data_IF_029199104255
#
_entry.id   IF_029199104255
#
_cell.length_a   1.000
_cell.length_b   1.000
_cell.length_c   1.000
_cell.angle_alpha   90.00
_cell.angle_beta   90.00
_cell.angle_gamma   90.00
#
_symmetry.space_group_name_H-M   'P 1'
#
loop_
_entity.id
_entity.type
_entity.pdbx_description
1 polymer ?
#
# COMPACT_ATOMS: atom_id res chain seq x y z
N UNK A 1 -11.22 -29.64 31.40
CA UNK A 1 -12.07 -28.51 31.40
C UNK A 1 -11.51 -27.51 30.39
N UNK A 2 -12.10 -27.35 29.59
CA UNK A 2 -11.93 -26.10 28.53
C UNK A 2 -11.61 -24.85 28.70
N UNK A 3 -11.04 -23.82 29.49
CA UNK A 3 -10.82 -22.12 30.44
C UNK A 3 -10.90 -21.62 28.75
N UNK A 4 -11.93 -20.96 28.40
CA UNK A 4 -11.83 -19.77 27.65
C UNK A 4 -11.67 -18.23 27.95
N UNK A 5 -11.14 -17.90 29.13
CA UNK A 5 -11.33 -16.80 30.37
C UNK A 5 -9.86 -16.62 30.28
N UNK A 6 -9.30 -15.58 29.76
CA UNK A 6 -7.91 -15.04 29.95
C UNK A 6 -7.66 -14.78 32.21
N UNK A 7 -8.61 -14.08 32.42
CA UNK A 7 -9.03 -13.85 34.04
C UNK A 7 -9.17 -14.87 34.60
N UNK A 8 -8.86 -15.95 34.71
CA UNK A 8 -9.65 -17.36 35.34
C UNK A 8 -8.12 -17.14 36.49
N UNK A 9 -8.31 -17.05 37.66
CA UNK A 9 -6.97 -17.44 38.75
C UNK A 9 -7.02 -19.04 38.75
N UNK A 10 -5.70 -18.89 38.69
CA UNK A 10 -5.36 -20.70 38.62
C UNK A 10 -4.80 -20.34 40.40
N UNK A 11 -4.41 -21.66 40.91
CA UNK A 11 -4.06 -22.47 41.89
C UNK A 11 -2.87 -23.14 42.15
N UNK A 12 -2.03 -23.21 43.16
CA UNK A 12 -1.12 -23.90 43.23
C UNK A 12 -1.55 -25.54 42.99
N UNK A 13 -0.82 -26.06 41.77
CA UNK A 13 -0.20 -27.69 41.44
C UNK A 13 -1.65 -27.51 40.27
N UNK A 14 -2.33 -26.37 39.81
CA UNK A 14 -2.97 -26.48 38.39
C UNK A 14 -2.12 -27.08 37.38
N UNK A 15 -2.10 -28.08 36.93
CA UNK A 15 -1.96 -28.21 35.39
C UNK A 15 -2.49 -27.50 33.65
N UNK A 16 -1.99 -26.67 33.56
CA UNK A 16 -2.43 -26.09 32.69
C UNK A 16 -1.23 -26.21 31.14
N UNK A 17 -2.78 -26.55 30.03
CA UNK A 17 -1.99 -27.26 28.72
C UNK A 17 -2.65 -26.56 27.64
N UNK A 18 -2.13 -25.83 27.09
CA UNK A 18 -2.44 -24.93 26.32
C UNK A 18 -1.79 -25.32 24.32
N UNK A 19 -2.93 -25.64 23.18
CA UNK A 19 -2.75 -25.93 22.60
C UNK A 19 -2.71 -24.66 21.56
N UNK A 20 -1.49 -24.68 21.02
CA UNK A 20 -1.69 -23.76 20.03
C UNK A 20 -1.79 -24.59 18.36
N UNK A 21 -2.82 -23.82 17.66
CA UNK A 21 -3.02 -24.25 16.47
C UNK A 21 -2.23 -23.03 15.52
N UNK A 22 -0.51 -23.22 15.38
CA UNK A 22 0.44 -22.77 14.54
C UNK A 22 -0.20 -22.59 13.05
N UNK A 23 -1.38 -21.80 12.21
CA UNK A 23 -1.25 -21.97 10.98
C UNK A 23 -0.23 -20.99 10.51
N UNK A 24 1.32 -21.76 10.32
CA UNK A 24 2.11 -20.74 9.61
C UNK A 24 2.07 -21.45 8.67
N UNK A 25 2.04 -20.55 7.94
CA UNK A 25 2.05 -20.82 6.28
C UNK A 25 3.50 -21.11 5.82
N UNK A 26 3.67 -22.43 6.21
CA UNK A 26 5.10 -23.20 5.63
C UNK A 26 5.19 -23.25 4.15
N UNK A 27 4.18 -23.39 3.59
CA UNK A 27 4.22 -23.17 2.43
C UNK A 27 2.96 -22.24 1.49
N UNK A 28 3.27 -21.77 0.42
CA UNK A 28 2.45 -21.02 -0.67
C UNK A 28 1.43 -21.96 -1.37
N UNK A 29 0.47 -21.62 -1.23
CA UNK A 29 -0.47 -22.93 -1.83
C UNK A 29 -0.68 -21.69 -2.94
N UNK A 30 -0.99 -22.80 -4.20
CA UNK A 30 -1.26 -21.90 -5.83
C UNK A 30 -2.80 -21.65 -5.59
N UNK A 31 -3.51 -20.61 -6.12
CA UNK A 31 -4.58 -20.12 -6.26
C UNK A 31 -4.84 -19.65 -7.55
N UNK A 32 -5.96 -19.40 -7.88
CA UNK A 32 -6.42 -19.53 -9.23
C UNK A 32 -7.41 -18.02 -9.71
N UNK A 33 -6.08 -17.15 -9.35
CA UNK A 33 -6.51 -15.66 -9.15
C UNK A 33 -6.67 -14.90 -10.79
N UNK A 34 -7.46 -14.42 -11.05
CA UNK A 34 -7.20 -13.76 -12.28
C UNK A 34 -5.90 -12.23 -12.05
N UNK A 35 -4.89 -12.62 -12.74
CA UNK A 35 -4.17 -11.27 -12.80
C UNK A 35 -4.04 -10.23 -14.14
N UNK A 36 -3.86 -9.31 -13.65
CA UNK A 36 -4.03 -7.57 -14.58
C UNK A 36 -2.57 -7.62 -15.20
N UNK A 37 -1.90 -8.48 -16.47
CA UNK A 37 -0.60 -8.41 -16.35
C UNK A 37 -0.74 -7.15 -17.49
N UNK A 38 0.26 -6.28 -17.30
CA UNK A 38 0.55 -5.22 -18.04
C UNK A 38 2.01 -5.25 -19.30
N UNK A 39 2.96 -5.73 -18.91
CA UNK A 39 3.99 -6.25 -19.19
C UNK A 39 4.60 -7.72 -19.19
N UNK A 40 4.58 -8.29 -20.16
CA UNK A 40 5.76 -9.93 -19.78
C UNK A 40 6.61 -10.21 -20.56
N UNK A 41 7.91 -10.50 -19.97
CA UNK A 41 9.20 -10.92 -20.87
C UNK A 41 9.93 -12.02 -19.96
N UNK A 42 11.02 -12.59 -20.56
CA UNK A 42 11.79 -13.82 -19.85
C UNK A 42 11.88 -13.46 -18.29
N UNK A 43 12.39 -11.71 -18.35
CA UNK A 43 12.83 -11.16 -16.92
C UNK A 43 11.94 -10.92 -15.73
N UNK A 44 10.98 -10.32 -16.62
CA UNK A 44 10.20 -9.65 -15.71
C UNK A 44 8.17 -9.49 -15.81
N UNK A 45 7.90 -9.28 -14.86
CA UNK A 45 6.38 -8.93 -15.18
C UNK A 45 5.96 -7.96 -14.47
N UNK A 46 5.08 -7.32 -14.90
CA UNK A 46 4.60 -5.87 -14.71
C UNK A 46 3.37 -6.15 -14.44
N UNK A 47 2.81 -6.35 -13.27
CA UNK A 47 1.40 -6.17 -12.59
C UNK A 47 0.66 -5.29 -12.10
N UNK A 48 -0.39 -4.53 -12.35
CA UNK A 48 -1.21 -3.92 -12.21
C UNK A 48 -2.18 -4.39 -10.95
N UNK A 49 -2.09 -4.34 -9.47
CA UNK A 49 -2.68 -5.18 -8.80
C UNK A 49 -3.90 -4.60 -8.51
N UNK A 50 -4.96 -5.38 -8.53
CA UNK A 50 -6.26 -4.78 -7.12
C UNK A 50 -6.10 -4.44 -5.82
N UNK A 51 -7.21 -3.12 -5.62
CA UNK A 51 -6.78 -3.01 -4.29
C UNK A 51 -8.02 -3.77 -4.02
N UNK A 52 -7.48 -4.38 -1.97
CA UNK A 52 -8.19 -5.24 -1.60
C UNK A 52 -7.26 -6.43 -1.48
N UNK A 53 -6.10 -6.77 -2.61
CA UNK A 53 -5.73 -8.06 -2.69
C UNK A 53 -4.35 -7.51 -1.73
N UNK A 54 -3.75 -8.62 -0.67
CA UNK A 54 -2.33 -8.04 -0.16
C UNK A 54 -1.11 -8.65 -0.91
N UNK A 55 0.33 -8.23 -1.00
CA UNK A 55 0.98 -9.18 -2.10
C UNK A 55 1.99 -10.31 -1.54
N UNK A 56 2.03 -10.48 -0.20
CA UNK A 56 2.52 -12.09 -0.05
C UNK A 56 2.18 -12.50 1.88
N UNK A 57 1.64 -13.29 2.08
CA UNK A 57 0.88 -13.88 3.23
C UNK A 57 1.52 -13.43 4.15
N UNK A 58 0.53 -12.95 5.05
CA UNK A 58 0.87 -11.99 6.48
C UNK A 58 0.30 -12.43 7.53
N UNK A 59 0.30 -11.95 8.75
CA UNK A 59 -0.83 -11.84 9.73
C UNK A 59 -2.03 -11.29 9.74
N UNK A 60 -3.33 -12.83 9.54
CA UNK A 60 -4.74 -12.83 9.13
C UNK A 60 -4.92 -12.73 7.56
N UNK A 61 -3.98 -12.79 6.64
CA UNK A 61 -3.75 -12.81 4.88
C UNK A 61 -2.85 -13.99 4.64
N UNK A 62 -3.59 -15.18 4.71
CA UNK A 62 -2.42 -16.68 4.50
C UNK A 62 -2.32 -17.05 2.90
N UNK A 63 -3.80 -16.62 2.55
CA UNK A 63 -4.41 -16.88 0.75
C UNK A 63 -4.65 -16.28 0.02
N UNK A 64 -5.13 -15.53 -0.66
CA UNK A 64 -5.53 -14.80 -1.86
C UNK A 64 -4.94 -14.00 -1.88
N UNK A 65 -3.57 -14.04 -2.45
CA UNK A 65 -2.54 -13.22 -2.36
C UNK A 65 -1.84 -13.11 -3.57
N UNK A 66 -1.36 -12.09 -3.99
CA UNK A 66 -0.68 -11.99 -5.68
C UNK A 66 0.22 -12.67 -5.66
N UNK A 67 1.57 -13.35 -4.10
CA UNK A 67 1.95 -14.48 -4.12
C UNK A 67 1.34 -15.60 -4.93
N UNK A 68 0.33 -16.12 -3.87
CA UNK A 68 -0.54 -16.72 -4.34
C UNK A 68 -1.06 -17.43 -6.27
N UNK A 69 -1.67 -16.23 -6.54
CA UNK A 69 -1.57 -16.14 -7.94
C UNK A 69 -0.73 -16.33 -8.57
N UNK A 70 0.40 -15.75 -8.34
CA UNK A 70 1.91 -16.16 -9.16
C UNK A 70 2.10 -17.15 -9.08
N UNK A 71 1.93 -18.02 -7.87
CA UNK A 71 2.79 -19.65 -7.97
C UNK A 71 1.84 -20.39 -9.05
N UNK A 72 0.31 -19.62 -8.63
CA UNK A 72 -0.46 -20.78 -9.82
C UNK A 72 -0.29 -20.86 -11.49
N UNK A 73 -0.39 -19.85 -11.31
CA UNK A 73 0.55 -19.14 -13.12
C UNK A 73 1.87 -19.67 -13.57
N UNK A 74 2.61 -19.58 -12.75
CA UNK A 74 4.26 -19.33 -13.20
C UNK A 74 4.86 -20.82 -12.45
N UNK A 75 4.12 -21.20 -10.94
CA UNK A 75 5.05 -22.25 -10.91
C UNK A 75 6.20 -21.76 -10.22
N UNK A 76 7.26 -22.94 -10.80
CA UNK A 76 8.79 -22.34 -10.09
C UNK A 76 9.38 -21.66 -11.18
N UNK A 77 8.96 -21.10 -12.32
CA UNK A 77 9.28 -20.28 -13.11
C UNK A 77 9.69 -18.65 -12.52
N UNK A 78 9.64 -18.62 -11.13
CA UNK A 78 9.81 -17.10 -10.90
C UNK A 78 11.36 -17.11 -9.74
N UNK A 79 11.96 -16.52 -9.54
CA UNK A 79 13.24 -15.82 -8.40
C UNK A 79 12.12 -16.15 -7.19
N UNK A 80 13.38 -17.36 -6.65
CA UNK A 80 13.36 -17.54 -5.33
C UNK A 80 14.32 -16.73 -4.04
N UNK A 81 15.02 -15.68 -4.55
CA UNK A 81 15.97 -14.93 -3.85
C UNK A 81 14.77 -14.83 -2.45
N UNK A 82 13.75 -14.08 -2.58
CA UNK A 82 13.11 -13.80 -1.06
C UNK A 82 12.21 -14.94 0.41
N UNK A 83 12.46 -16.45 -0.66
CA UNK A 83 12.03 -17.36 0.09
C UNK A 83 11.25 -17.53 -0.81
N UNK A 84 10.14 -19.02 -0.65
CA UNK A 84 9.43 -19.72 -0.98
C UNK A 84 8.18 -18.98 -1.04
N UNK A 85 7.90 -18.15 0.51
CA UNK A 85 6.76 -17.53 0.23
C UNK A 85 6.72 -15.74 -0.23
N UNK A 86 7.84 -15.90 -1.30
CA UNK A 86 7.98 -14.17 -1.99
C UNK A 86 8.30 -14.68 -3.45
N UNK A 87 7.62 -15.63 -4.14
CA UNK A 87 8.29 -15.74 -5.22
C UNK A 87 8.22 -14.48 -6.17
N UNK A 88 9.25 -14.35 -6.62
CA UNK A 88 9.73 -12.89 -7.53
C UNK A 88 9.58 -11.68 -7.08
N UNK A 89 8.98 -11.83 -5.55
CA UNK A 89 8.80 -9.99 -5.36
C UNK A 89 9.71 -9.09 -4.91
N UNK A 90 9.71 -8.47 -5.27
CA UNK A 90 10.75 -7.47 -5.33
C UNK A 90 10.57 -6.14 -4.16
N UNK A 91 9.64 -6.11 -4.31
CA UNK A 91 8.79 -4.97 -3.34
C UNK A 91 7.00 -5.17 -3.01
N UNK A 92 6.51 -4.08 -2.31
CA UNK A 92 5.35 -4.36 -1.98
C UNK A 92 4.47 -2.92 -1.58
N UNK A 93 3.18 -2.76 -2.25
CA UNK A 93 2.13 -1.79 -1.87
C UNK A 93 1.48 -2.42 -1.02
N UNK A 94 0.52 -1.63 -0.29
CA UNK A 94 -0.58 -1.90 0.78
C UNK A 94 -2.20 -2.55 0.22
N UNK A 95 -2.32 -3.20 0.85
CA UNK A 95 -3.76 -4.29 0.75
C UNK A 95 -4.56 -3.42 0.04
N UNK A 96 -4.84 -2.32 0.53
CA UNK A 96 -5.92 -1.03 0.02
C UNK A 96 -5.35 -0.15 -1.36
N UNK A 97 -4.05 -0.29 -1.42
CA UNK A 97 -3.63 0.21 -2.17
C UNK A 97 -3.51 -0.32 -3.62
N UNK A 98 -3.90 0.60 -5.06
CA UNK A 98 -4.07 -0.31 -6.28
C UNK A 98 -2.80 -0.16 -7.30
N UNK A 99 -2.15 -0.44 -8.35
CA UNK A 99 -1.19 -0.14 -9.43
C UNK A 99 -0.57 -1.40 -9.52
N UNK A 100 0.73 -0.20 -9.96
CA UNK A 100 2.11 -1.18 -10.56
C UNK A 100 2.83 -1.82 -9.41
N UNK A 101 3.38 -2.90 -10.00
CA UNK A 101 4.08 -3.96 -9.34
C UNK A 101 5.24 -4.71 -10.54
N UNK A 102 6.31 -4.72 -10.16
CA UNK A 102 7.49 -5.51 -10.51
C UNK A 102 7.73 -6.83 -10.20
N UNK A 103 7.81 -8.16 -10.91
CA UNK A 103 7.91 -9.40 -10.67
C UNK A 103 8.97 -9.71 -11.29
N UNK A 104 10.47 -10.60 -10.22
CA UNK A 104 11.52 -11.06 -10.81
C UNK A 104 10.80 -12.41 -11.75
N UNK A 105 11.28 -12.44 -12.59
CA UNK A 105 11.30 -14.38 -13.14
C UNK A 105 12.34 -14.71 -13.02
N UNK A 106 13.61 -14.44 -12.69
CA UNK A 106 14.81 -15.17 -12.47
C UNK A 106 15.69 -14.42 -11.35
N UNK A 107 16.41 -15.35 -11.19
CA UNK A 107 17.15 -14.52 -9.76
C UNK A 107 18.18 -13.41 -10.51
N UNK A 108 18.92 -13.36 -11.38
CA UNK A 108 19.79 -11.95 -11.67
C UNK A 108 18.43 -10.75 -11.92
N UNK A 109 17.66 -11.03 -13.15
CA UNK A 109 16.58 -9.98 -12.49
C UNK A 109 16.46 -9.59 -11.06
N UNK A 110 15.78 -10.36 -10.26
CA UNK A 110 15.88 -10.50 -8.57
C UNK A 110 17.11 -9.35 -7.76
N UNK A 111 17.87 -10.01 -7.99
CA UNK A 111 19.07 -9.07 -7.80
C UNK A 111 19.40 -7.79 -8.46
N UNK A 112 19.13 -7.21 -9.59
CA UNK A 112 19.13 -6.34 -9.89
C UNK A 112 18.26 -4.73 -9.69
N UNK A 113 17.04 -5.85 -9.89
CA UNK A 113 16.28 -4.75 -9.16
C UNK A 113 15.98 -4.38 -7.67
N UNK A 114 16.18 -5.76 -6.97
CA UNK A 114 16.52 -5.88 -5.32
C UNK A 114 17.85 -4.43 -5.25
N UNK A 115 18.67 -4.57 -5.99
CA UNK A 115 19.95 -3.73 -5.70
C UNK A 115 19.64 -1.95 -6.34
N UNK A 116 18.24 -1.70 -7.00
CA UNK A 116 18.01 -0.60 -7.98
C UNK A 116 16.73 -0.05 -7.27
N UNK A 117 16.22 -0.84 -5.98
CA UNK A 117 15.25 -0.53 -4.79
C UNK A 117 16.03 0.17 -3.56
N UNK A 118 17.23 -0.51 -3.64
CA UNK A 118 18.45 -0.27 -2.35
C UNK A 118 19.06 1.11 -2.82
N UNK A 119 19.09 0.91 -4.05
CA UNK A 119 20.07 2.24 -4.27
C UNK A 119 19.28 3.77 -4.92
N UNK A 120 17.74 3.18 -4.59
CA UNK A 120 16.87 4.64 -4.67
C UNK A 120 16.75 4.69 -6.20
N UNK A 121 16.92 4.01 -7.10
CA UNK A 121 17.02 4.78 -8.24
C UNK A 121 15.94 4.63 -9.34
N UNK A 122 15.04 3.43 -8.52
CA UNK A 122 13.76 3.04 -9.24
C UNK A 122 12.79 4.35 -9.54
N UNK A 123 12.09 5.04 -9.94
CA UNK A 123 10.95 6.18 -9.94
C UNK A 123 9.73 5.38 -9.73
N UNK A 124 8.62 5.84 -8.95
CA UNK A 124 7.45 5.45 -8.28
C UNK A 124 6.61 6.47 -7.92
N UNK A 125 5.62 6.80 -8.98
CA UNK A 125 4.81 7.66 -8.82
C UNK A 125 3.21 7.42 -8.32
N UNK A 126 2.70 8.22 -6.92
CA UNK A 126 1.86 7.17 -7.43
C UNK A 126 0.67 8.80 -7.20
N UNK A 127 -0.18 8.30 -7.29
CA UNK A 127 -2.04 9.35 -6.96
C UNK A 127 -2.56 9.08 -5.87
N UNK A 128 -2.83 10.27 -5.02
CA UNK A 128 -3.68 9.86 -3.53
C UNK A 128 -4.89 11.34 -3.83
N UNK A 129 -5.89 11.27 -3.56
CA UNK A 129 -6.83 11.90 -2.94
C UNK A 129 -6.68 12.23 -1.35
N UNK A 130 -6.37 13.34 -0.80
CA UNK A 130 -6.40 13.81 0.70
C UNK A 130 -7.22 14.84 1.03
N UNK A 131 -7.55 15.03 2.03
CA UNK A 131 -8.46 16.00 2.64
C UNK A 131 -7.35 17.18 2.92
N UNK A 132 -7.67 18.30 2.91
CA UNK A 132 -7.67 19.55 2.78
C UNK A 132 -6.73 19.99 1.54
N UNK A 133 -5.77 21.66 1.91
CA UNK A 133 -5.26 21.79 0.63
C UNK A 133 -3.49 21.54 1.57
N UNK A 134 -2.52 20.90 1.02
CA UNK A 134 -0.88 20.91 1.38
C UNK A 134 -0.55 22.19 1.44
N UNK A 135 0.33 22.68 2.17
CA UNK A 135 1.44 23.90 1.68
C UNK A 135 2.59 23.84 2.23
N UNK A 136 3.58 23.87 1.38
CA UNK A 136 3.70 24.50 0.31
C UNK A 136 3.16 23.23 -1.21
N UNK A 137 2.45 23.97 -2.15
CA UNK A 137 2.27 23.03 -3.14
C UNK A 137 2.63 22.30 -3.86
N UNK A 138 4.04 21.97 -2.97
CA UNK A 138 4.83 21.39 -3.88
C UNK A 138 6.22 21.11 -2.91
N UNK A 139 7.03 20.22 -2.96
CA UNK A 139 7.96 19.71 -1.32
C UNK A 139 8.35 18.22 -1.43
N UNK A 140 9.15 18.58 -0.16
CA UNK A 140 9.94 17.13 -0.04
C UNK A 140 9.90 16.75 1.87
N UNK A 141 8.98 15.77 1.77
CA UNK A 141 8.66 15.52 3.24
C UNK A 141 9.96 14.29 3.63
N UNK A 142 10.84 14.31 4.03
CA UNK A 142 11.68 14.01 5.14
C UNK A 142 11.70 13.38 6.38
N UNK A 143 11.36 12.51 7.09
CA UNK A 143 11.14 11.85 8.62
C UNK A 143 11.82 10.36 8.77
N UNK A 144 11.74 10.28 9.85
CA UNK A 144 12.06 8.50 9.95
C UNK A 144 10.82 7.90 10.58
N UNK A 145 10.02 6.76 9.74
CA UNK A 145 9.08 6.42 10.30
C UNK A 145 9.23 5.04 11.13
N UNK A 146 8.73 4.75 12.31
CA UNK A 146 8.72 3.80 12.95
C UNK A 146 7.40 3.08 13.29
N UNK A 147 7.64 1.81 13.92
CA UNK A 147 5.99 1.26 14.03
C UNK A 147 5.59 1.87 15.69
N UNK A 148 3.89 2.00 15.43
CA UNK A 148 3.78 2.53 16.57
C UNK A 148 3.47 1.88 17.59
N UNK A 149 4.25 2.63 18.93
CA UNK A 149 3.72 1.81 20.27
C UNK A 149 2.41 1.52 21.12
N UNK A 150 1.76 2.07 20.77
CA UNK A 150 0.13 1.88 21.16
C UNK A 150 -0.48 0.66 20.46
N UNK A 151 0.19 1.19 18.85
CA UNK A 151 -1.07 0.23 17.75
C UNK A 151 0.25 -0.20 17.27
N UNK A 152 0.67 -1.67 17.05
CA UNK A 152 1.78 -2.07 16.12
C UNK A 152 1.18 -2.49 14.61
N UNK A 153 0.08 -2.26 14.43
CA UNK A 153 -0.66 -2.26 12.93
C UNK A 153 -0.41 -1.06 12.24
N UNK A 154 -0.42 0.31 13.40
CA UNK A 154 0.11 1.45 12.20
C UNK A 154 1.82 1.68 12.54
N UNK A 155 2.01 2.47 11.64
CA UNK A 155 3.56 3.37 11.37
C UNK A 155 3.31 4.82 11.75
N UNK A 156 3.99 5.05 12.27
CA UNK A 156 4.11 6.97 12.72
C UNK A 156 5.66 7.39 12.33
N UNK A 157 5.54 8.83 12.25
CA UNK A 157 6.48 9.48 12.21
C UNK A 157 7.07 9.50 13.54
N UNK A 158 8.43 9.84 14.02
CA UNK A 158 9.57 9.34 15.29
C UNK A 158 10.73 10.60 14.45
N UNK A 159 10.77 11.11 15.79
CA UNK A 159 12.22 12.09 16.03
C UNK A 159 13.44 11.13 15.92
N UNK A 160 13.14 9.92 16.80
CA UNK A 160 14.86 9.24 17.46
C UNK A 160 14.87 7.77 16.77
N UNK A 161 13.71 7.21 16.68
CA UNK A 161 13.93 5.39 16.55
C UNK A 161 13.06 5.17 14.70
N UNK A 162 13.50 5.05 13.62
CA UNK A 162 12.96 4.60 12.70
C UNK A 162 13.62 4.18 11.87
N UNK A 163 13.48 4.08 10.45
CA UNK A 163 14.39 3.96 9.29
C UNK A 163 13.69 4.98 8.18
N UNK A 164 14.63 5.60 7.70
CA UNK A 164 14.28 7.08 6.61
C UNK A 164 13.64 7.37 5.91
N UNK A 165 12.86 7.67 5.52
CA UNK A 165 11.89 7.85 4.51
C UNK A 165 11.37 9.22 3.92
N UNK A 166 11.91 9.32 2.85
CA UNK A 166 11.57 10.70 1.42
C UNK A 166 10.24 10.05 0.87
N UNK A 167 9.42 11.42 0.59
CA UNK A 167 8.70 11.56 -0.03
C UNK A 167 8.54 12.81 -1.03
N UNK A 168 8.48 12.82 -2.21
CA UNK A 168 8.25 14.27 -2.88
C UNK A 168 7.03 14.24 -3.47
N UNK A 169 6.31 15.12 -3.22
CA UNK A 169 5.01 15.46 -3.68
C UNK A 169 4.66 16.98 -4.25
N UNK A 170 3.94 16.81 -5.41
CA UNK A 170 3.00 17.77 -5.90
C UNK A 170 1.71 17.61 -6.19
N UNK A 171 0.74 19.07 -5.41
CA UNK A 171 -0.20 19.11 -5.97
C UNK A 171 -0.71 19.35 -7.02
N UNK A 172 -1.17 18.52 -7.39
CA UNK A 172 -1.82 18.55 -9.27
C UNK A 172 -3.47 19.88 -8.89
N UNK A 173 -3.83 19.60 -7.99
CA UNK A 173 -5.24 20.11 -8.24
C UNK A 173 -5.90 20.08 -6.57
N UNK A 174 -6.26 21.05 -6.25
CA UNK A 174 -7.35 21.75 -5.05
C UNK A 174 -8.95 21.71 -5.76
N UNK A 175 -9.55 21.18 -5.01
CA UNK A 175 -11.17 21.11 -5.77
C UNK A 175 -11.27 22.06 -3.69
N UNK A 176 -12.29 22.85 -4.32
CA UNK A 176 -13.05 23.75 -3.36
C UNK A 176 -14.22 23.91 -3.50
N UNK A 177 -14.82 22.85 -2.79
CA UNK A 177 -16.84 22.17 -2.65
C UNK A 177 -17.29 23.10 -1.73
N UNK A 178 -18.23 23.44 -1.75
CA UNK A 178 -19.50 24.27 -0.99
C UNK A 178 -19.86 23.20 0.24
N UNK A 179 -19.52 23.58 1.42
CA UNK A 179 -19.47 23.21 2.67
C UNK A 179 -18.97 21.55 2.87
N UNK A 180 -17.70 21.45 2.15
CA UNK A 180 -17.24 20.42 2.06
C UNK A 180 -15.67 20.37 2.20
N UNK A 181 -14.69 20.06 3.44
CA UNK A 181 -12.98 20.84 3.16
C UNK A 181 -12.22 20.93 2.11
N UNK A 182 -11.74 21.40 1.61
CA UNK A 182 -11.24 21.09 0.39
C UNK A 182 -10.25 19.47 -0.04
N UNK A 183 -10.35 19.44 -1.13
CA UNK A 183 -9.71 17.77 -1.39
C UNK A 183 -8.60 18.20 -2.13
N UNK A 184 -7.33 17.40 -1.92
CA UNK A 184 -6.39 17.58 -3.38
C UNK A 184 -6.56 16.51 -4.09
N UNK A 185 -6.03 16.72 -4.83
CA UNK A 185 -4.99 15.17 -5.89
C UNK A 185 -3.71 15.63 -5.84
N UNK A 186 -3.11 14.99 -5.24
CA UNK A 186 -1.56 15.00 -5.35
C UNK A 186 -0.96 13.59 -5.88
N UNK A 187 0.07 14.24 -6.00
CA UNK A 187 0.84 12.88 -7.35
C UNK A 187 2.30 13.20 -5.57
N UNK A 188 2.24 11.71 -5.22
CA UNK A 188 3.78 11.40 -4.49
C UNK A 188 4.96 10.47 -5.45
N UNK A 189 6.38 10.94 -5.13
CA UNK A 189 7.31 10.13 -5.88
C UNK A 189 8.15 9.65 -4.21
N UNK A 190 8.26 8.37 -4.95
CA UNK A 190 9.03 7.80 -3.62
C UNK A 190 10.55 7.52 -3.57
N UNK A 191 10.99 8.12 -3.39
CA UNK A 191 12.62 7.73 -2.75
C UNK A 191 12.75 6.50 -2.27
N UNK A 192 11.88 6.40 -0.70
CA UNK A 192 12.32 4.95 0.19
C UNK A 192 10.61 4.45 -0.34
N UNK A 193 10.57 3.32 0.05
CA UNK A 193 9.15 2.80 0.33
C UNK A 193 9.37 1.67 1.78
N UNK A 194 9.20 2.70 2.80
CA UNK A 194 8.70 2.16 4.14
C UNK A 194 7.03 2.06 4.30
N UNK A 195 6.58 0.48 4.99
CA UNK A 195 5.16 0.46 4.84
C UNK A 195 4.66 1.51 5.65
N UNK A 196 3.66 1.78 4.95
CA UNK A 196 2.42 2.90 4.81
C UNK A 196 3.07 4.11 4.69
N UNK A 197 3.97 4.53 3.65
CA UNK A 197 4.86 5.94 3.62
C UNK A 197 3.84 7.22 3.63
N UNK A 198 3.84 6.66 2.38
CA UNK A 198 2.76 7.71 1.78
C UNK A 198 1.46 8.62 2.76
N UNK A 199 1.10 7.14 3.30
CA UNK A 199 0.13 7.40 4.30
C UNK A 199 0.23 8.39 5.58
N UNK A 200 1.33 8.18 5.99
CA UNK A 200 2.02 8.57 7.39
C UNK A 200 2.04 10.08 7.23
N UNK A 201 2.87 10.19 6.09
CA UNK A 201 3.41 11.69 5.40
C UNK A 201 2.37 12.17 5.17
N UNK A 202 1.49 11.75 4.87
CA UNK A 202 0.06 12.87 4.42
C UNK A 202 -0.55 12.95 5.64
N UNK A 203 -0.73 12.03 6.52
CA UNK A 203 -1.02 12.29 8.00
C UNK A 203 0.05 13.80 8.82
N UNK A 204 0.69 13.33 8.69
CA UNK A 204 1.88 14.03 8.81
C UNK A 204 1.86 15.83 8.93
N UNK A 205 1.63 15.62 7.24
CA UNK A 205 1.22 17.26 7.20
C UNK A 205 -0.01 17.90 7.53
N UNK A 206 -0.83 16.90 7.77
CA UNK A 206 -2.28 17.16 8.47
C UNK A 206 -3.37 17.28 7.41
N UNK A 207 -2.98 16.20 6.18
CA UNK A 207 -3.81 15.97 4.77
C UNK A 207 -3.96 14.43 4.96
N UNK A 208 -4.52 13.81 5.87
CA UNK A 208 -4.57 12.70 5.25
C UNK A 208 -5.76 11.96 4.25
N UNK A 209 -5.63 10.44 3.71
CA UNK A 209 -5.73 10.46 2.58
C UNK A 209 -7.56 9.92 2.53
N UNK A 210 -7.94 9.80 1.67
CA UNK A 210 -9.68 9.83 1.65
C UNK A 210 -9.85 8.26 1.56
N UNK A 211 -10.33 7.89 2.70
CA UNK A 211 -10.82 6.44 2.84
C UNK A 211 -10.21 6.02 3.74
N UNK A 212 -8.98 6.41 4.22
CA UNK A 212 -8.23 6.15 4.82
C UNK A 212 -8.66 5.42 6.33
N UNK A 213 -8.50 4.39 7.06
CA UNK A 213 -9.98 3.73 7.95
C UNK A 213 -8.80 4.04 9.15
N UNK A 214 -7.12 4.01 8.85
CA UNK A 214 -6.16 3.77 9.99
C UNK A 214 -5.91 5.40 10.20
N UNK A 215 -5.57 5.87 9.39
CA UNK A 215 -4.85 7.00 9.73
C UNK A 215 -5.70 8.40 8.70
N UNK A 216 -7.03 8.21 8.67
CA UNK A 216 -7.79 9.19 8.74
C UNK A 216 -8.05 10.09 9.75
N UNK A 217 -8.57 11.25 9.96
CA UNK A 217 -9.08 11.98 11.19
C UNK A 217 -10.07 11.31 11.50
N UNK A 218 -10.49 10.40 12.67
CA UNK A 218 -11.79 9.74 13.27
C UNK A 218 -12.75 11.29 13.60
N UNK A 219 -11.87 12.33 13.74
CA UNK A 219 -12.72 13.21 14.44
C UNK A 219 -12.58 14.45 13.98
N UNK A 220 -12.66 14.59 12.57
CA UNK A 220 -12.87 15.37 11.86
C UNK A 220 -14.39 15.84 12.43
N UNK A 221 -14.81 16.84 12.56
CA UNK A 221 -15.96 17.58 13.54
C UNK A 221 -16.47 17.89 12.02
N UNK A 222 -16.75 17.19 11.40
CA UNK A 222 -17.51 17.18 9.62
C UNK A 222 -19.17 17.65 10.24
N UNK A 223 -18.98 18.44 11.40
CA UNK A 223 -20.70 19.01 11.59
C UNK A 223 -21.47 19.32 11.01
N UNK A 224 -20.89 19.62 9.18
CA UNK A 224 -21.35 20.09 8.31
C UNK A 224 -21.32 19.58 6.86
N UNK A 225 -20.46 18.35 7.09
CA UNK A 225 -20.53 17.98 5.76
C UNK A 225 -21.71 17.17 5.38
N UNK A 226 -22.18 17.51 3.73
CA UNK A 226 -23.21 17.24 2.92
C UNK A 226 -23.37 15.24 3.01
N UNK A 227 -24.28 14.86 4.05
CA UNK A 227 -24.05 13.04 4.61
C UNK A 227 -24.17 12.78 2.69
N UNK A 228 -24.88 12.99 1.96
CA UNK A 228 -25.23 12.99 0.35
C UNK A 228 -23.63 12.50 -0.20
N UNK A 229 -22.67 13.52 0.15
CA UNK A 229 -21.13 13.77 -0.81
C UNK A 229 -20.63 12.34 0.46
N UNK A 230 -20.68 12.18 1.86
CA UNK A 230 -20.39 11.05 2.67
C UNK A 230 -20.65 9.82 1.94
N UNK A 231 -22.04 9.63 1.78
CA UNK A 231 -22.31 8.48 0.68
C UNK A 231 -22.08 8.09 0.00
N UNK A 232 -21.70 9.17 -1.41
CA UNK A 232 -20.64 9.08 -1.80
C UNK A 232 -18.82 8.75 -1.96
N UNK A 233 -18.46 9.18 -1.08
CA UNK A 233 -17.18 8.57 -0.46
C UNK A 233 -17.29 7.29 0.03
N UNK A 234 -18.08 6.71 0.26
CA UNK A 234 -17.88 5.22 0.56
C UNK A 234 -18.15 4.22 -0.19
N UNK A 235 -18.17 4.92 -1.44
CA UNK A 235 -17.52 4.20 -2.80
C UNK A 235 -16.33 3.20 -2.59
N UNK A 236 -15.22 4.41 -1.82
CA UNK A 236 -13.97 4.01 -1.96
C UNK A 236 -13.70 3.37 -0.33
N UNK A 237 -13.75 2.08 -0.90
CA UNK A 237 -13.34 0.51 0.18
C UNK A 237 -11.89 1.38 0.13
N UNK A 238 -11.58 1.70 1.41
CA UNK A 238 -10.42 1.97 2.00
C UNK A 238 -9.30 3.06 1.20
N UNK A 239 -8.13 3.63 1.41
CA UNK A 239 -7.46 4.73 0.85
C UNK A 239 -7.10 4.94 -0.35
N UNK A 240 -7.62 6.15 -1.23
CA UNK A 240 -7.83 6.93 -2.58
C UNK A 240 -6.36 6.90 -2.88
N UNK A 241 -5.30 5.72 -3.17
CA UNK A 241 -4.07 5.86 -3.70
C UNK A 241 -3.61 4.55 -4.20
N UNK A 242 -2.75 5.06 -5.67
CA UNK A 242 -2.73 4.20 -7.11
C UNK A 242 -1.34 4.50 -6.88
N UNK A 243 -0.32 3.18 -7.34
CA UNK A 243 0.63 3.09 -7.52
C UNK A 243 0.61 2.97 -9.24
N UNK A 244 0.63 4.66 -9.34
CA UNK A 244 0.45 4.96 -11.23
C UNK A 244 1.05 4.93 -11.74
N UNK A 245 3.01 4.70 -11.85
CA UNK A 245 4.07 4.69 -12.27
C UNK A 245 5.01 4.04 -11.80
N UNK A 246 5.71 3.02 -12.88
CA UNK A 246 6.76 2.30 -12.43
C UNK A 246 8.01 2.48 -13.60
N UNK A 247 9.02 3.13 -12.93
CA UNK A 247 9.94 3.28 -13.94
C UNK A 247 11.57 3.04 -13.29
N UNK A 248 12.38 2.28 -14.44
CA UNK A 248 13.67 1.47 -13.78
C UNK A 248 14.60 1.53 -15.19
N UNK A 249 15.90 0.73 -14.62
CA UNK A 249 16.71 -0.08 -15.95
C UNK A 249 16.38 -1.36 -15.66
N UNK A 250 16.27 -2.15 -17.52
CA UNK A 250 15.68 -3.43 -17.45
C UNK A 250 17.04 -4.22 -17.00
N UNK A 251 16.77 -4.97 -16.16
CA UNK A 251 17.62 -5.77 -15.00
C UNK A 251 18.75 -6.32 -16.85
N UNK A 252 18.46 -6.63 -17.77
CA UNK A 252 19.16 -7.30 -18.82
C UNK A 252 19.31 -6.58 -20.25
N UNK A 253 18.32 -6.06 -20.62
CA UNK A 253 18.04 -4.62 -21.50
C UNK A 253 19.78 -3.87 -21.14
N UNK A 254 19.33 -3.44 -19.88
CA UNK A 254 20.14 -1.82 -19.44
C UNK A 254 19.59 -1.04 -20.06
N UNK A 255 18.21 -0.71 -20.83
CA UNK A 255 17.68 0.00 -21.43
C UNK A 255 16.69 0.82 -20.18
N UNK A 256 16.17 2.07 -19.84
CA UNK A 256 14.99 2.66 -18.82
C UNK A 256 14.22 2.17 -19.53
N UNK A 257 13.17 1.68 -19.07
CA UNK A 257 12.16 1.52 -19.27
C UNK A 257 10.99 1.73 -18.55
N UNK A 258 9.75 2.62 -19.06
CA UNK A 258 8.40 3.11 -17.83
C UNK A 258 7.14 2.54 -18.23
N UNK A 259 6.64 2.21 -16.99
CA UNK A 259 5.44 1.79 -17.30
C UNK A 259 4.30 2.89 -16.44
N UNK A 260 2.86 2.80 -16.67
CA UNK A 260 1.98 3.36 -16.64
C UNK A 260 0.73 2.72 -16.21
N UNK A 261 0.06 2.35 -15.17
CA UNK A 261 -1.66 2.36 -15.24
C UNK A 261 -2.41 3.43 -15.25
N UNK A 262 -3.61 2.92 -15.56
CA UNK A 262 -4.97 3.87 -15.69
C UNK A 262 -5.41 3.57 -14.10
N UNK A 263 -6.44 5.15 -13.75
CA UNK A 263 -6.82 4.88 -12.10
C UNK A 263 -7.93 3.84 -11.83
N UNK A 264 -8.00 3.44 -11.07
CA UNK A 264 -9.02 2.46 -11.09
C UNK A 264 -10.77 3.11 -11.13
N UNK A 265 -11.82 1.99 -11.32
CA UNK A 265 -12.77 2.73 -11.36
C UNK A 265 -13.23 3.80 -10.44
N UNK A 266 -13.20 3.04 -8.98
CA UNK A 266 -13.39 3.66 -7.63
C UNK A 266 -12.82 5.10 -7.59
N UNK A 267 -11.39 5.14 -7.94
CA UNK A 267 -10.69 6.87 -7.89
C UNK A 267 -10.80 7.63 -8.89
N UNK A 268 -11.37 6.87 -10.45
CA UNK A 268 -11.93 7.60 -11.41
C UNK A 268 -13.51 8.15 -10.46
N UNK A 269 -14.37 7.62 -10.39
CA UNK A 269 -15.52 8.22 -10.18
C UNK A 269 -15.38 8.58 -8.66
N UNK A 270 -14.20 8.92 -7.76
CA UNK A 270 -14.50 9.75 -6.89
C UNK A 270 -13.52 11.14 -7.32
N UNK A 271 -13.06 11.07 -8.36
CA UNK A 271 -12.32 12.17 -8.84
C UNK A 271 -13.26 12.95 -9.76
N UNK A 272 -14.70 12.48 -10.33
CA UNK A 272 -15.75 12.85 -10.83
C UNK A 272 -16.79 13.83 -9.78
N UNK A 273 -16.72 12.71 -8.89
CA UNK A 273 -17.66 13.38 -7.81
C UNK A 273 -16.86 15.20 -7.56
N UNK A 274 -15.73 14.59 -6.94
CA UNK A 274 -15.08 16.19 -6.42
C UNK A 274 -15.00 17.31 -7.50
N UNK A 275 -14.50 17.05 -8.95
CA UNK A 275 -14.71 17.68 -10.36
C UNK A 275 -16.05 18.24 -9.90
N UNK A 276 -17.32 17.45 -10.27
CA UNK A 276 -18.84 17.91 -10.73
C UNK A 276 -18.94 18.68 -9.68
N UNK A 277 -18.46 18.63 -8.33
CA UNK A 277 -19.32 19.04 -7.18
C UNK A 277 -18.94 20.77 -7.53
N UNK A 278 -20.43 21.97 -7.27
CA UNK A 278 -20.75 23.11 -6.91
C UNK A 278 -19.14 23.65 -6.37
N UNK A 279 -18.73 24.43 -7.06
CA UNK A 279 -17.45 25.39 -6.01
C UNK A 279 -17.81 26.17 -5.44
N UNK A 280 -17.28 26.83 -3.96
CA UNK A 280 -17.47 27.48 -3.14
C UNK A 280 -18.19 28.87 -3.58
#
# INVERSE_FOLDING_TARGET
KIIRSSSKKVKTNDLITITFFLKSANKLLPNKIKLDIRFEDKDIIIVNKPKGMVVHPGAGNYENTLANALVYKYKNKLSNINGELRPGIVHRIDKQTSGLLVIAKNNLSHSSLGKQFSDHSIKRKYLCLVWGAIRPLQGRIETLISRNKKNRQLMMVSDFNGKKAITNYKTIKVFDIKDIPKISLIECELETGRTHQIRVHMKYKGSSLLGDNQYGKKNMKFKKINENFLKRLSVINGQALHARSLSFVHPTKTKWVDFESELPNDFKKMLEIVSKSKPK
#
